data_IF_530986554478
#
_entry.id   IF_530986554478
#
_cell.length_a   1.000
_cell.length_b   1.000
_cell.length_c   1.000
_cell.angle_alpha   90.00
_cell.angle_beta   90.00
_cell.angle_gamma   90.00
#
_symmetry.space_group_name_H-M   'P 1'
#
loop_
_entity.id
_entity.type
_entity.pdbx_description
1 polymer ?
#
# COMPACT_ATOMS: atom_id res chain seq x y z
N UNK A 1 -22.90 0.18 7.25
CA UNK A 1 -22.76 -0.25 5.27
C UNK A 1 -23.52 -0.32 4.65
N UNK A 2 -23.72 1.11 4.13
CA UNK A 2 -24.60 1.27 2.76
C UNK A 2 -24.29 0.60 1.84
N UNK A 3 -25.13 -0.52 1.22
CA UNK A 3 -24.77 -1.20 0.39
C UNK A 3 -25.46 -0.48 -1.19
N UNK A 4 -24.79 0.56 -1.52
CA UNK A 4 -25.10 1.21 -2.80
C UNK A 4 -24.80 0.55 -3.95
N UNK A 5 -23.82 -0.75 -3.96
CA UNK A 5 -23.18 -1.60 -4.86
C UNK A 5 -23.58 -2.05 -5.44
N UNK A 6 -24.98 -2.08 -6.06
CA UNK A 6 -25.50 -2.89 -7.41
C UNK A 6 -25.09 -2.55 -8.31
N UNK A 7 -23.86 -2.86 -8.62
CA UNK A 7 -23.57 -2.42 -10.27
C UNK A 7 -22.09 -1.31 -9.92
N UNK A 8 -21.99 -0.14 -9.61
CA UNK A 8 -21.48 0.75 -9.95
C UNK A 8 -20.06 0.47 -9.18
N UNK A 9 -19.71 -0.45 -8.51
CA UNK A 9 -18.30 -1.20 -7.57
C UNK A 9 -17.66 -1.69 -8.49
N UNK A 10 -18.18 -2.48 -9.47
CA UNK A 10 -17.55 -3.68 -10.77
C UNK A 10 -16.19 -3.21 -11.46
N UNK A 11 -16.29 -1.87 -11.49
CA UNK A 11 -15.67 -1.48 -12.82
C UNK A 11 -14.54 -0.12 -11.82
N UNK A 12 -13.82 0.28 -12.15
CA UNK A 12 -12.41 1.19 -12.18
C UNK A 12 -13.54 2.53 -13.00
N UNK A 13 -14.02 2.54 -14.20
CA UNK A 13 -14.27 3.18 -15.23
C UNK A 13 -16.06 3.67 -14.65
N UNK A 14 -16.41 3.17 -14.07
CA UNK A 14 -17.99 3.44 -13.27
C UNK A 14 -18.14 4.31 -12.49
N UNK A 15 -18.83 5.48 -12.71
CA UNK A 15 -19.09 6.28 -11.47
C UNK A 15 -20.17 5.96 -10.58
N UNK A 16 -20.72 6.15 -9.63
CA UNK A 16 -21.69 6.20 -8.48
C UNK A 16 -22.68 7.06 -9.19
N UNK A 17 -23.92 6.73 -8.62
CA UNK A 17 -24.80 8.15 -9.02
C UNK A 17 -24.39 9.45 -7.98
N UNK A 18 -23.89 9.27 -7.32
CA UNK A 18 -22.92 10.47 -6.04
C UNK A 18 -21.71 11.29 -6.90
N UNK A 19 -21.32 10.75 -7.99
CA UNK A 19 -19.71 10.85 -8.28
C UNK A 19 -18.53 9.98 -7.97
N UNK A 20 -18.93 9.48 -7.45
CA UNK A 20 -17.61 8.38 -7.19
C UNK A 20 -17.20 7.15 -7.14
N UNK A 21 -15.79 6.61 -7.09
CA UNK A 21 -15.74 5.69 -7.95
C UNK A 21 -15.01 4.37 -6.91
N UNK A 22 -15.87 4.14 -6.54
CA UNK A 22 -15.89 2.60 -5.04
C UNK A 22 -14.87 1.73 -4.86
N UNK A 23 -14.13 1.72 -6.62
CA UNK A 23 -12.88 0.78 -6.57
C UNK A 23 -11.76 1.36 -5.71
N UNK A 24 -11.74 2.92 -6.20
CA UNK A 24 -10.30 3.53 -5.26
C UNK A 24 -10.94 3.29 -3.71
N UNK A 25 -11.91 3.62 -3.07
CA UNK A 25 -12.46 3.59 -2.03
C UNK A 25 -11.58 1.71 -1.20
N UNK A 26 -12.43 0.97 -1.91
CA UNK A 26 -12.10 -0.70 -1.58
C UNK A 26 -10.22 -0.61 -1.57
N UNK A 27 -9.81 0.47 -2.25
CA UNK A 27 -7.91 0.17 -2.68
C UNK A 27 -7.95 0.89 -1.32
N UNK A 28 -8.13 2.39 -0.56
CA UNK A 28 -7.92 2.73 0.33
C UNK A 28 -8.06 2.07 1.45
N UNK A 29 -9.29 1.50 1.56
CA UNK A 29 -9.42 0.24 3.03
C UNK A 29 -8.50 -0.60 2.64
N UNK A 30 -7.84 -1.25 1.94
CA UNK A 30 -6.70 -2.31 1.55
C UNK A 30 -5.62 -1.93 2.15
N UNK A 31 -5.01 -0.41 1.53
CA UNK A 31 -4.10 -0.16 2.68
C UNK A 31 -4.09 0.29 4.07
N UNK A 32 -5.43 0.81 4.41
CA UNK A 32 -5.94 0.60 6.19
C UNK A 32 -5.83 -0.48 6.51
N UNK A 33 -5.87 -1.50 5.88
CA UNK A 33 -5.35 -3.14 6.52
C UNK A 33 -4.28 -3.31 6.20
N UNK A 34 -3.13 -2.50 5.73
CA UNK A 34 -1.81 -2.71 5.74
C UNK A 34 -1.00 -2.30 6.97
N UNK A 35 0.37 -2.91 7.22
CA UNK A 35 1.39 -2.67 7.97
C UNK A 35 1.40 -1.06 8.18
N UNK A 36 1.75 -0.33 9.39
CA UNK A 36 2.05 0.72 9.59
C UNK A 36 3.76 1.20 8.73
N UNK A 37 3.74 2.42 8.09
CA UNK A 37 4.74 2.94 7.34
C UNK A 37 4.80 4.54 8.20
N UNK A 38 6.26 4.57 8.30
CA UNK A 38 6.56 6.16 8.80
C UNK A 38 7.46 6.87 7.78
N UNK A 39 7.57 8.00 7.72
CA UNK A 39 8.58 8.45 7.09
C UNK A 39 8.89 10.33 8.09
N UNK A 40 10.27 10.87 8.27
CA UNK A 40 10.66 11.25 8.90
C UNK A 40 11.48 12.33 8.33
N UNK A 41 11.30 13.53 7.96
CA UNK A 41 12.15 14.72 7.23
C UNK A 41 12.93 14.96 8.09
N UNK A 42 14.18 14.63 8.01
CA UNK A 42 15.20 15.69 9.02
C UNK A 42 15.65 16.74 8.18
N UNK A 43 16.36 17.77 9.21
CA UNK A 43 17.12 18.63 8.06
C UNK A 43 18.22 18.19 7.32
N UNK A 44 18.96 17.07 7.63
CA UNK A 44 20.06 16.46 6.59
C UNK A 44 19.88 15.31 6.01
N UNK A 45 18.28 15.14 6.17
CA UNK A 45 17.81 13.29 5.41
C UNK A 45 16.62 13.31 5.35
N UNK A 46 16.26 12.29 4.92
CA UNK A 46 14.83 11.53 5.28
C UNK A 46 15.04 9.78 6.04
N UNK A 47 14.13 9.86 6.91
CA UNK A 47 14.56 7.90 7.99
C UNK A 47 13.09 7.69 7.32
N UNK A 48 12.82 6.29 7.11
CA UNK A 48 11.56 5.99 6.80
C UNK A 48 11.74 4.46 7.59
N UNK A 49 10.47 4.04 8.39
CA UNK A 49 10.55 3.10 9.27
C UNK A 49 9.26 1.99 8.22
N UNK A 50 9.05 0.81 8.33
CA UNK A 50 8.43 -0.04 8.32
C UNK A 50 7.94 -0.70 9.36
N UNK A 51 6.64 -1.26 9.41
CA UNK A 51 6.51 -2.47 10.72
C UNK A 51 6.33 -3.27 9.57
N UNK A 52 7.18 -4.83 10.19
CA UNK A 52 7.22 -5.81 9.66
C UNK A 52 6.21 -6.86 10.65
N UNK A 53 5.54 -7.53 9.81
CA UNK A 53 4.56 -8.46 10.56
C UNK A 53 5.08 -9.53 10.12
N UNK A 54 5.82 -10.39 11.28
CA UNK A 54 6.28 -12.09 11.39
C UNK A 54 5.00 -12.79 11.25
N UNK A 55 4.59 -13.43 10.29
CA UNK A 55 3.30 -14.00 10.16
C UNK A 55 3.90 -15.86 10.44
N UNK A 56 5.15 -16.05 10.29
CA UNK A 56 5.33 -17.64 10.82
C UNK A 56 6.90 -17.47 11.14
N UNK A 57 7.28 -18.27 11.88
CA UNK A 57 8.63 -18.58 12.87
C UNK A 57 9.57 -19.29 11.58
N UNK A 58 8.96 -19.98 10.13
CA UNK A 58 10.05 -20.39 9.67
C UNK A 58 10.26 -19.23 8.07
N UNK A 59 9.45 -18.19 8.60
CA UNK A 59 10.32 -17.04 7.52
C UNK A 59 11.65 -16.80 7.90
N UNK A 60 12.49 -16.77 6.32
CA UNK A 60 13.98 -16.24 6.32
C UNK A 60 14.34 -14.94 7.15
N UNK A 61 15.00 -14.85 7.77
CA UNK A 61 15.56 -12.97 8.23
C UNK A 61 16.00 -12.91 7.43
N UNK A 62 15.18 -11.53 7.21
CA UNK A 62 15.17 -10.63 5.93
C UNK A 62 14.62 -10.52 4.94
N UNK A 63 13.41 -11.88 4.33
CA UNK A 63 12.56 -12.49 3.51
C UNK A 63 11.19 -10.78 3.69
N UNK A 64 10.58 -10.82 2.34
CA UNK A 64 9.18 -9.54 2.53
C UNK A 64 9.86 -8.28 2.99
N UNK A 65 11.23 -7.81 1.98
CA UNK A 65 11.29 -6.51 2.47
C UNK A 65 10.41 -5.41 1.73
N UNK A 66 10.26 -4.38 2.46
CA UNK A 66 9.25 -3.62 2.30
C UNK A 66 9.57 -1.62 1.55
N UNK A 67 11.40 -2.23 2.13
CA UNK A 67 12.08 -1.00 1.30
C UNK A 67 12.87 -1.36 0.31
N UNK A 68 12.88 -0.81 -0.88
CA UNK A 68 13.23 -1.10 -2.02
C UNK A 68 14.34 1.10 -2.22
N UNK A 69 15.51 0.55 -2.86
CA UNK A 69 16.17 1.61 -3.18
C UNK A 69 16.10 1.71 -4.94
N UNK A 70 15.09 2.99 -5.09
CA UNK A 70 14.59 3.24 -6.71
C UNK A 70 15.73 3.46 -7.08
N UNK A 71 16.76 4.58 -6.44
CA UNK A 71 18.02 4.93 -7.30
C UNK A 71 19.21 5.29 -6.28
N UNK A 72 20.41 5.80 -6.31
CA UNK A 72 21.05 6.26 -5.18
C UNK A 72 21.19 7.23 -4.36
N UNK A 73 20.23 7.74 -4.79
CA UNK A 73 19.69 8.89 -3.61
C UNK A 73 18.51 8.56 -3.20
N UNK A 74 17.64 7.90 -4.23
CA UNK A 74 16.02 7.95 -3.84
C UNK A 74 15.86 5.79 -2.96
N UNK A 75 15.13 6.32 -1.95
CA UNK A 75 14.33 5.02 -1.41
C UNK A 75 13.09 5.01 -1.66
N UNK A 76 12.29 4.17 -1.56
CA UNK A 76 10.83 4.20 -1.55
C UNK A 76 10.63 2.79 -0.58
N UNK A 77 9.34 3.18 0.66
CA UNK A 77 8.90 2.31 0.92
C UNK A 77 7.35 1.79 0.89
N UNK A 78 6.95 0.78 0.74
CA UNK A 78 5.72 0.06 0.12
C UNK A 78 5.02 -0.11 2.03
N UNK A 79 3.91 0.71 1.81
CA UNK A 79 2.40 -0.18 2.34
C UNK A 79 1.56 -1.14 1.42
N UNK A 80 0.98 -1.49 1.33
CA UNK A 80 0.12 -2.60 0.70
C UNK A 80 0.41 -3.75 -0.09
N UNK A 81 -0.05 -4.61 -0.58
CA UNK A 81 0.58 -5.45 -1.48
C UNK A 81 1.51 -5.86 -2.42
N UNK A 82 2.04 -6.58 -1.41
CA UNK A 82 3.98 -6.89 -1.88
C UNK A 82 3.58 -7.52 -3.45
N UNK A 83 3.23 -8.37 -4.00
CA UNK A 83 2.70 -8.61 -5.37
C UNK A 83 2.72 -7.48 -6.38
N UNK A 84 1.56 -6.20 -5.99
CA UNK A 84 1.77 -5.80 -7.10
C UNK A 84 2.59 -4.50 -7.50
N UNK A 85 3.27 -4.18 -6.63
CA UNK A 85 4.42 -3.42 -6.67
C UNK A 85 6.06 -3.58 -7.87
N UNK A 86 6.13 -5.05 -7.40
CA UNK A 86 7.33 -5.61 -7.95
C UNK A 86 6.82 -5.64 -9.67
N UNK A 87 6.15 -5.72 -10.21
CA UNK A 87 5.90 -5.84 -11.54
C UNK A 87 6.08 -4.26 -12.42
N UNK A 88 5.84 -3.03 -11.31
CA UNK A 88 6.12 -1.93 -11.44
C UNK A 88 7.58 -1.51 -11.90
N UNK A 89 8.79 -2.51 -11.90
CA UNK A 89 10.13 -2.92 -11.89
C UNK A 89 10.52 -3.41 -12.80
#
# INVERSE_FOLDING_TARGET
MSSIGTGYDLSVTTFSPDGRVFQIEYAAKAVDNSGTVIGIKCKDGIVMGVEKLIASKMMLPGSNRRIHAVHRHSGMVLFFFFLSLQCLY
#
